data_IF_779170677429
#
_entry.id   IF_779170677429
#
_cell.length_a   1.000
_cell.length_b   1.000
_cell.length_c   1.000
_cell.angle_alpha   90.00
_cell.angle_beta   90.00
_cell.angle_gamma   90.00
#
_symmetry.space_group_name_H-M   'P 1'
#
loop_
_entity.id
_entity.type
_entity.pdbx_description
1 polymer ?
#
# COMPACT_ATOMS: atom_id res chain seq x y z
N UNK A 1 4.23 -1.97 21.34
CA UNK A 1 3.59 -1.44 20.06
C UNK A 1 2.07 -0.89 19.98
N UNK A 2 1.10 -1.56 20.91
CA UNK A 2 -0.65 -1.66 21.04
C UNK A 2 -0.54 -0.24 22.20
N UNK A 3 -0.25 -0.56 23.30
CA UNK A 3 -0.13 0.87 24.33
C UNK A 3 0.22 2.27 23.59
N UNK A 4 1.37 2.09 22.57
CA UNK A 4 1.86 3.58 22.29
C UNK A 4 1.14 3.65 21.03
N UNK A 5 0.39 2.85 20.43
CA UNK A 5 -0.55 3.35 19.13
C UNK A 5 -1.76 4.00 19.66
N UNK A 6 -2.24 3.10 20.63
CA UNK A 6 -3.55 3.42 21.39
C UNK A 6 -3.60 5.29 21.95
N UNK A 7 -2.29 5.37 22.74
CA UNK A 7 -1.76 6.66 22.95
C UNK A 7 -1.63 7.94 21.42
N UNK A 8 -0.82 7.53 21.02
CA UNK A 8 -1.42 8.15 19.70
C UNK A 8 -2.65 8.25 19.13
N UNK A 9 -3.81 7.15 19.15
CA UNK A 9 -4.90 7.52 18.69
C UNK A 9 -5.81 8.25 19.66
N UNK A 10 -5.57 8.52 20.54
CA UNK A 10 -5.90 9.21 21.63
C UNK A 10 -5.85 10.56 21.36
N UNK A 11 -4.90 11.00 20.83
CA UNK A 11 -4.96 12.67 19.93
C UNK A 11 -5.14 12.65 18.69
N UNK A 12 -4.69 11.75 17.70
CA UNK A 12 -5.39 11.83 16.21
C UNK A 12 -7.10 11.44 15.91
N UNK A 13 -7.48 10.86 16.64
CA UNK A 13 -9.04 10.57 16.39
C UNK A 13 -9.67 11.87 16.71
N UNK A 14 -9.80 12.88 18.03
CA UNK A 14 -10.29 13.78 18.22
C UNK A 14 -9.69 14.89 16.99
N UNK A 15 -8.63 14.81 16.09
CA UNK A 15 -8.23 15.74 15.26
C UNK A 15 -8.74 15.35 13.68
N UNK A 16 -9.44 14.20 13.66
CA UNK A 16 -9.76 13.98 12.31
C UNK A 16 -8.82 13.14 11.63
N UNK A 17 -7.89 12.52 12.10
CA UNK A 17 -6.24 12.27 11.44
C UNK A 17 -6.36 10.59 11.63
N UNK A 18 -5.82 9.98 10.79
CA UNK A 18 -5.51 8.76 10.94
C UNK A 18 -3.92 7.98 10.29
N UNK A 19 -3.81 7.60 11.59
CA UNK A 19 -2.17 7.04 11.39
C UNK A 19 -2.25 5.72 10.92
N UNK A 20 -1.33 5.69 9.43
CA UNK A 20 -0.78 4.45 9.10
C UNK A 20 -0.03 3.30 9.30
N UNK A 21 -0.19 2.44 9.34
CA UNK A 21 1.03 1.14 9.84
C UNK A 21 1.63 0.62 8.83
N UNK A 22 2.87 0.87 8.09
CA UNK A 22 3.29 0.19 6.89
C UNK A 22 4.04 -0.61 7.28
N UNK A 23 3.87 -2.05 7.06
CA UNK A 23 4.48 -3.60 6.60
C UNK A 23 5.94 -3.02 5.32
N UNK A 24 6.62 -3.32 6.14
CA UNK A 24 7.70 -3.35 5.46
C UNK A 24 8.67 -4.31 4.88
N UNK A 25 9.33 -4.65 3.58
CA UNK A 25 9.98 -6.02 3.03
C UNK A 25 11.52 -5.54 4.16
N UNK A 26 12.08 -6.71 4.85
CA UNK A 26 12.75 -6.68 4.87
C UNK A 26 14.49 -7.71 4.20
N UNK A 27 14.01 -7.83 3.08
CA UNK A 27 15.10 -8.54 2.26
C UNK A 27 16.03 -7.69 1.32
N UNK A 28 14.81 -6.34 0.63
CA UNK A 28 15.70 -5.61 -0.18
C UNK A 28 16.02 -4.29 0.91
N UNK A 29 15.16 -3.79 1.39
CA UNK A 29 15.20 -2.10 2.04
C UNK A 29 15.52 -2.20 3.64
N UNK A 30 14.28 -2.84 4.28
CA UNK A 30 14.75 -2.64 5.68
C UNK A 30 14.64 -3.84 6.80
N UNK A 31 16.00 -4.10 6.44
CA UNK A 31 16.56 -5.45 7.31
C UNK A 31 16.18 -4.87 9.27
N UNK A 32 15.96 -6.12 9.68
CA UNK A 32 15.57 -5.58 11.20
C UNK A 32 14.58 -5.04 11.36
N UNK A 33 13.44 -4.58 10.86
CA UNK A 33 12.34 -4.06 11.07
C UNK A 33 11.23 -5.25 11.62
N UNK A 34 10.23 -4.52 12.94
CA UNK A 34 9.61 -5.96 13.50
C UNK A 34 7.84 -5.70 12.39
N UNK A 35 7.62 -5.10 11.65
CA UNK A 35 6.14 -5.04 10.64
C UNK A 35 6.59 -5.24 9.84
N UNK A 36 6.14 -6.48 8.64
CA UNK A 36 6.56 -6.75 8.09
C UNK A 36 5.46 -7.52 6.80
N UNK A 37 4.30 -7.63 7.69
CA UNK A 37 3.60 -8.52 6.82
C UNK A 37 1.78 -7.84 7.02
N UNK A 38 1.02 -7.94 6.25
CA UNK A 38 -0.43 -7.48 6.23
C UNK A 38 -0.89 -8.05 7.19
N UNK A 39 -1.01 -9.40 7.65
CA UNK A 39 -1.23 -9.82 8.99
C UNK A 39 -1.14 -9.25 10.23
N UNK A 40 -0.04 -9.24 10.55
CA UNK A 40 0.58 -8.75 11.21
C UNK A 40 0.38 -7.09 11.23
N UNK A 41 -0.05 -6.45 10.86
CA UNK A 41 -0.38 -4.89 10.69
C UNK A 41 -2.36 -5.25 11.00
N UNK A 42 -2.68 -6.23 10.39
CA UNK A 42 -4.01 -6.61 10.49
C UNK A 42 -4.50 -6.89 11.94
N UNK A 43 -3.91 -7.78 12.49
CA UNK A 43 -4.14 -8.01 13.89
C UNK A 43 -3.86 -6.85 14.72
N UNK A 44 -2.50 -6.28 14.77
CA UNK A 44 -2.41 -4.52 15.38
C UNK A 44 -3.93 -3.47 15.08
N UNK A 45 -4.25 -3.42 14.20
CA UNK A 45 -5.07 -2.40 13.67
C UNK A 45 -6.66 -3.00 14.61
N UNK A 46 -7.03 -4.11 14.13
CA UNK A 46 -7.80 -4.84 15.47
C UNK A 46 -7.95 -5.19 16.73
N UNK A 47 -7.07 -4.92 17.46
CA UNK A 47 -6.42 -4.74 18.32
C UNK A 47 -6.88 -3.28 19.01
N UNK A 48 -5.99 -2.62 18.06
CA UNK A 48 -6.61 -1.61 18.66
C UNK A 48 -7.73 -0.40 18.54
N UNK A 49 -8.62 -1.21 17.55
CA UNK A 49 -9.86 -0.74 17.10
C UNK A 49 -10.45 0.94 17.02
N UNK A 50 -10.03 1.22 16.22
CA UNK A 50 -9.83 2.60 16.22
C UNK A 50 -9.94 2.89 14.79
N UNK A 51 -10.67 4.36 14.16
CA UNK A 51 -11.02 5.02 12.81
C UNK A 51 -9.38 5.11 12.33
N UNK A 52 -8.70 5.64 13.46
CA UNK A 52 -7.52 6.47 13.51
C UNK A 52 -6.43 5.79 13.10
N UNK A 53 -6.23 4.18 13.25
CA UNK A 53 -5.16 3.46 13.30
C UNK A 53 -6.08 2.87 12.30
N UNK A 54 -4.95 2.23 10.94
CA UNK A 54 -5.21 1.72 9.97
C UNK A 54 -4.26 0.99 9.23
N UNK A 55 -3.90 0.83 7.94
CA UNK A 55 -2.84 0.13 7.27
C UNK A 55 -2.57 0.62 5.88
N UNK A 56 -1.41 1.33 5.78
CA UNK A 56 -1.08 1.48 4.26
C UNK A 56 -0.63 0.08 3.96
N UNK A 57 -1.27 -0.12 2.44
CA UNK A 57 -0.87 -1.40 2.02
C UNK A 57 -0.10 -1.07 0.94
N UNK A 58 1.71 -1.02 1.37
CA UNK A 58 2.48 -0.75 0.02
C UNK A 58 2.88 -2.09 -0.99
N UNK A 59 2.52 -2.33 -1.82
CA UNK A 59 2.42 -3.56 -2.85
C UNK A 59 3.76 -4.01 -3.17
N UNK A 60 4.45 -2.69 -3.10
CA UNK A 60 6.04 -3.08 -3.82
C UNK A 60 6.73 -4.18 -2.40
N UNK A 61 5.98 -3.71 -1.45
CA UNK A 61 6.65 -4.43 -0.04
C UNK A 61 6.01 -5.80 0.00
N UNK A 62 4.77 -5.98 0.06
CA UNK A 62 4.01 -6.74 -0.24
C UNK A 62 4.42 -7.65 -0.98
N UNK A 63 4.27 -7.34 -1.97
CA UNK A 63 5.21 -8.08 -3.05
C UNK A 63 6.06 -9.07 -3.26
N UNK A 64 7.45 -8.32 -2.20
CA UNK A 64 8.66 -8.94 -1.92
C UNK A 64 8.34 -10.05 -0.82
N UNK A 65 7.61 -9.44 0.31
CA UNK A 65 7.13 -10.25 1.77
C UNK A 65 6.71 -11.79 1.73
N UNK A 66 5.20 -11.26 0.94
CA UNK A 66 4.08 -12.50 0.87
C UNK A 66 3.52 -12.93 -0.38
N UNK A 67 3.91 -11.90 -1.35
CA UNK A 67 3.00 -11.95 -2.73
C UNK A 67 1.55 -12.05 -2.71
N UNK A 68 0.51 -12.78 -2.95
CA UNK A 68 -0.63 -12.90 -2.96
C UNK A 68 -1.46 -12.02 -2.74
N UNK A 69 -0.86 -10.79 -3.22
CA UNK A 69 -1.86 -9.36 -3.32
C UNK A 69 -2.95 -9.33 -2.75
N UNK A 70 -3.77 -9.83 -3.85
CA UNK A 70 -5.65 -9.71 -4.56
C UNK A 70 -5.85 -10.19 -2.87
N UNK A 71 -5.76 -11.48 -2.54
CA UNK A 71 -6.34 -12.51 -1.52
C UNK A 71 -5.67 -11.56 0.34
N UNK A 72 -5.00 -10.95 0.13
CA UNK A 72 -4.31 -10.34 1.40
C UNK A 72 -4.77 -8.79 1.28
N UNK A 73 -5.06 -8.26 0.65
CA UNK A 73 -6.28 -7.10 0.45
C UNK A 73 -7.73 -7.14 0.82
N UNK A 74 -8.27 -8.33 0.15
CA UNK A 74 -9.12 -8.43 0.96
C UNK A 74 -9.57 -9.24 2.08
N UNK A 75 -8.37 -9.88 2.74
CA UNK A 75 -8.72 -10.18 4.29
C UNK A 75 -8.16 -9.22 5.10
N UNK A 76 -7.50 -8.31 4.90
CA UNK A 76 -7.67 -7.05 5.41
C UNK A 76 -8.33 -6.04 5.41
N UNK A 77 -8.90 -5.79 3.99
CA UNK A 77 -9.77 -4.84 3.28
C UNK A 77 -10.16 -3.67 4.51
N UNK A 78 -11.45 -4.22 5.42
CA UNK A 78 -11.43 -3.50 6.41
C UNK A 78 -10.49 -2.26 7.20
N UNK A 79 -9.05 -2.75 7.21
CA UNK A 79 -8.26 -1.90 8.08
C UNK A 79 -6.97 -1.71 7.05
N UNK A 80 -7.47 -1.80 5.94
CA UNK A 80 -6.57 -0.43 5.01
C UNK A 80 -7.11 0.52 5.00
N UNK A 81 -5.97 1.87 4.81
CA UNK A 81 -6.45 3.42 4.89
C UNK A 81 -6.42 3.88 4.02
N UNK A 82 -5.04 3.40 2.81
CA UNK A 82 -3.97 4.07 1.83
C UNK A 82 -3.44 2.93 1.07
N UNK A 83 -2.75 2.87 0.19
CA UNK A 83 -1.96 2.20 -1.08
C UNK A 83 -1.28 3.16 -0.70
N UNK A 84 0.25 2.32 -1.29
CA UNK A 84 1.93 2.90 -1.71
C UNK A 84 2.09 1.97 -2.89
N UNK A 85 2.16 2.43 -3.96
CA UNK A 85 2.46 1.94 -5.61
C UNK A 85 3.42 1.71 -5.72
N UNK A 86 4.26 0.89 -5.90
CA UNK A 86 5.45 0.76 -7.02
C UNK A 86 5.78 -0.69 -7.62
N UNK A 87 6.56 -1.35 -8.62
CA UNK A 87 6.72 -2.05 -9.46
C UNK A 87 8.02 -2.56 -8.94
N UNK A 88 7.93 -4.11 -8.50
CA UNK A 88 8.76 -4.99 -8.19
C UNK A 88 9.26 -5.94 -9.63
N UNK A 89 10.81 -5.60 -9.46
CA UNK A 89 11.85 -5.63 -9.36
C UNK A 89 11.44 -3.77 -9.53
N UNK A 90 12.79 -3.26 -8.74
CA UNK A 90 13.57 -2.25 -8.89
C UNK A 90 12.13 -0.96 -8.66
N UNK A 91 11.41 -1.04 -8.38
CA UNK A 91 10.45 0.12 -7.53
C UNK A 91 10.20 1.44 -8.19
N UNK A 92 9.71 1.10 -9.50
CA UNK A 92 9.45 2.38 -10.54
C UNK A 92 8.37 2.26 -11.27
N UNK A 93 7.83 3.24 -11.73
CA UNK A 93 6.22 2.83 -12.71
C UNK A 93 5.48 1.43 -12.77
N UNK A 94 3.94 1.33 -12.66
CA UNK A 94 3.28 0.47 -12.99
C UNK A 94 4.24 -0.22 -14.44
N UNK A 95 4.03 -1.74 -14.30
CA UNK A 95 4.55 -2.30 -15.74
C UNK A 95 5.65 -2.20 -16.04
N UNK A 96 6.85 -2.12 -15.11
CA UNK A 96 8.35 -2.16 -15.11
C UNK A 96 8.87 -3.26 -14.26
N UNK A 97 7.91 -4.10 -13.96
CA UNK A 97 8.18 -5.15 -13.28
C UNK A 97 7.00 -6.22 -13.43
N UNK A 98 7.16 -7.24 -12.14
CA UNK A 98 6.10 -8.22 -11.98
C UNK A 98 4.50 -8.18 -12.00
N UNK A 99 4.10 -6.93 -10.87
CA UNK A 99 2.78 -6.45 -10.40
C UNK A 99 2.04 -6.53 -11.53
N UNK A 100 1.04 -7.21 -11.49
CA UNK A 100 -0.10 -6.78 -12.29
C UNK A 100 -0.97 -5.69 -11.84
N UNK A 101 -0.85 -4.47 -11.67
CA UNK A 101 -1.65 -3.13 -11.26
C UNK A 101 -3.21 -3.01 -11.84
N UNK A 102 -3.26 -3.42 -13.22
CA UNK A 102 -4.14 -3.19 -13.83
C UNK A 102 -5.54 -4.24 -13.20
N UNK A 103 -4.75 -5.27 -12.89
CA UNK A 103 -5.64 -6.08 -12.25
C UNK A 103 -6.44 -5.90 -10.90
N UNK A 104 -5.33 -5.41 -10.05
CA UNK A 104 -5.27 -4.39 -8.89
C UNK A 104 -6.13 -3.22 -8.85
N UNK A 105 -6.06 -2.38 -9.66
CA UNK A 105 -7.05 -0.96 -10.29
C UNK A 105 -8.38 -1.62 -10.42
N UNK A 106 -8.32 -2.78 -11.27
CA UNK A 106 -9.44 -3.34 -10.99
C UNK A 106 -10.45 -3.54 -9.83
N UNK A 107 -9.73 -4.26 -9.49
CA UNK A 107 -10.32 -5.21 -8.18
C UNK A 107 -10.48 -3.74 -6.91
N UNK A 108 -10.00 -2.86 -6.58
CA UNK A 108 -9.80 -2.22 -5.86
C UNK A 108 -11.09 -0.98 -6.03
N UNK A 109 -11.23 -1.02 -7.57
CA UNK A 109 -12.43 -0.42 -8.62
C UNK A 109 -13.61 -0.96 -8.07
N UNK A 110 -14.11 -1.99 -8.11
CA UNK A 110 -15.08 -3.42 -8.00
C UNK A 110 -15.36 -3.09 -6.59
N UNK A 111 -14.36 -2.91 -5.60
CA UNK A 111 -14.30 -2.97 -4.20
C UNK A 111 -15.12 -1.63 -3.73
N UNK A 112 -15.23 -0.84 -4.39
CA UNK A 112 -15.67 0.88 -4.13
C UNK A 112 -14.74 1.48 -3.81
N UNK A 113 -13.39 0.99 -3.61
CA UNK A 113 -12.56 1.78 -2.84
C UNK A 113 -12.31 3.14 -3.39
N UNK A 114 -12.11 4.68 -2.36
CA UNK A 114 -12.19 6.32 -2.36
C UNK A 114 -11.21 6.58 -1.56
N UNK A 115 -9.99 5.63 -1.13
CA UNK A 115 -9.50 6.41 -0.64
C UNK A 115 -8.28 6.38 -1.43
N UNK A 116 -6.59 7.16 -1.05
CA UNK A 116 -5.33 7.64 -1.69
C UNK A 116 -5.00 6.18 -2.42
N UNK A 117 -4.53 6.39 -3.52
CA UNK A 117 -3.56 5.28 -3.75
C UNK A 117 -2.40 6.47 -4.57
N UNK A 118 -1.01 6.12 -3.62
CA UNK A 118 0.21 6.85 -3.63
C UNK A 118 1.27 6.31 -4.28
N UNK A 119 1.95 7.15 -5.22
CA UNK A 119 3.37 6.69 -5.99
C UNK A 119 4.30 6.65 -5.48
N UNK A 120 4.93 5.61 -4.69
CA UNK A 120 6.10 5.39 -3.88
C UNK A 120 6.88 5.08 -4.47
N UNK A 121 7.71 5.18 -6.06
CA UNK A 121 8.44 4.92 -6.65
C UNK A 121 9.39 5.68 -7.37
N UNK A 122 10.86 5.26 -7.77
CA UNK A 122 11.13 5.89 -8.81
C UNK A 122 10.56 5.95 -10.41
N UNK A 123 12.04 6.50 -11.13
CA UNK A 123 10.74 6.64 -12.32
C UNK A 123 12.23 5.56 -13.33
N UNK A 124 11.71 4.77 -14.31
CA UNK A 124 12.41 3.85 -14.71
C UNK A 124 13.33 4.91 -16.36
N UNK A 125 13.28 5.79 -16.25
CA UNK A 125 13.42 6.89 -17.33
C UNK A 125 13.76 8.33 -16.62
N UNK A 126 14.81 9.09 -17.20
CA UNK A 126 15.27 10.18 -16.58
C UNK A 126 14.70 11.33 -17.18
N UNK A 127 14.19 12.43 -16.78
CA UNK A 127 13.72 13.87 -16.89
C UNK A 127 12.39 13.53 -17.41
N UNK A 128 11.51 14.26 -18.75
CA UNK A 128 10.72 14.62 -19.13
C UNK A 128 10.01 13.54 -19.33
N UNK A 129 10.96 12.54 -20.44
CA UNK A 129 10.33 11.20 -20.95
C UNK A 129 10.20 10.44 -19.25
N UNK A 130 10.81 10.12 -18.84
CA UNK A 130 10.35 9.45 -17.30
C UNK A 130 8.84 9.84 -16.48
N UNK A 131 8.69 11.10 -16.94
CA UNK A 131 7.64 12.00 -16.23
C UNK A 131 6.44 11.17 -17.01
N UNK A 132 6.49 11.32 -18.79
CA UNK A 132 5.71 11.03 -18.90
C UNK A 132 5.37 9.24 -19.17
N UNK A 133 6.30 8.72 -19.34
CA UNK A 133 6.48 7.34 -19.19
C UNK A 133 5.74 6.91 -17.88
N UNK A 134 6.02 7.35 -16.62
CA UNK A 134 4.96 7.41 -15.07
C UNK A 134 3.28 7.42 -15.37
N UNK A 135 3.24 8.37 -16.14
CA UNK A 135 1.82 9.02 -16.20
C UNK A 135 1.21 8.21 -17.02
N UNK A 136 1.49 7.89 -18.49
CA UNK A 136 0.88 6.48 -19.23
C UNK A 136 0.49 5.77 -18.60
N UNK A 137 1.42 5.03 -17.76
CA UNK A 137 1.59 3.71 -17.05
C UNK A 137 0.56 3.75 -15.93
N UNK A 138 0.29 4.95 -15.37
CA UNK A 138 -0.98 4.80 -14.39
C UNK A 138 -2.30 5.06 -15.09
N UNK A 139 -2.49 5.40 -16.01
CA UNK A 139 -3.18 5.62 -17.19
C UNK A 139 -3.78 4.47 -17.42
N UNK A 140 -2.81 3.65 -17.94
CA UNK A 140 -2.74 2.34 -18.70
C UNK A 140 -3.29 1.07 -17.87
N UNK A 141 -3.21 1.14 -16.21
CA UNK A 141 -3.50 0.46 -15.69
C UNK A 141 -5.10 0.91 -15.02
N UNK A 142 -5.38 2.48 -15.06
CA UNK A 142 -6.90 2.91 -14.60
C UNK A 142 -7.57 2.27 -16.37
N UNK A 143 -7.72 2.14 -17.64
CA UNK A 143 -8.02 1.93 -18.30
C UNK A 143 -8.46 0.47 -18.44
N UNK A 144 -9.39 -0.08 -17.69
CA UNK A 144 -9.95 -1.00 -17.23
C UNK A 144 -11.58 -1.49 -18.14
N UNK A 145 -12.37 -2.53 -18.53
CA UNK A 145 -13.48 -2.40 -18.33
C UNK A 145 -14.35 -3.16 -17.45
N UNK A 146 -15.12 -2.63 -16.64
CA UNK A 146 -15.73 -2.84 -15.57
C UNK A 146 -17.00 -3.81 -15.85
#
# INVERSE_FOLDING_TARGET
>A
LIDNLRRCVEIAEPAGMVIVLEPLNWWANHPGLFLQKIPQAYMICRAINSPSCKIVNDLYHQQITEGNLIPNIDKAWSEIGAFHLGDNPGRNEPGTGEINYKNIFRHLYRKGYQGVLCMEHGKSKRGKEGERAMIDAYRACDSFEV
#
